data_IF_507700143035
#
_entry.id   IF_507700143035
#
_cell.length_a   1.000
_cell.length_b   1.000
_cell.length_c   1.000
_cell.angle_alpha   90.00
_cell.angle_beta   90.00
_cell.angle_gamma   90.00
#
_symmetry.space_group_name_H-M   'P 1'
#
loop_
_entity.id
_entity.type
_entity.pdbx_description
1 polymer ?
#
# COMPACT_ATOMS: atom_id res chain seq x y z
N UNK A 1 14.61 23.63 38.56
CA UNK A 1 14.59 23.34 37.10
C UNK A 1 15.60 22.33 36.75
N UNK A 2 15.25 21.28 36.77
CA UNK A 2 16.72 20.30 35.85
C UNK A 2 16.73 20.50 34.60
N UNK A 3 17.79 20.70 33.98
CA UNK A 3 18.41 21.11 33.09
C UNK A 3 17.47 19.52 32.10
N UNK A 4 16.48 19.30 31.27
CA UNK A 4 16.43 18.51 30.63
C UNK A 4 17.61 18.56 29.53
N UNK A 5 19.09 17.97 29.41
CA UNK A 5 19.65 18.18 28.29
C UNK A 5 19.44 17.38 27.02
N UNK A 6 19.47 17.53 25.66
CA UNK A 6 19.35 17.20 24.59
C UNK A 6 19.61 15.39 24.34
N UNK A 7 18.91 14.79 24.18
CA UNK A 7 18.63 13.18 23.97
C UNK A 7 18.53 13.04 21.94
N UNK A 8 19.23 12.43 21.96
CA UNK A 8 19.44 11.70 20.73
C UNK A 8 19.22 10.42 20.60
N UNK A 9 17.80 9.62 20.11
CA UNK A 9 17.45 8.08 19.92
C UNK A 9 17.88 8.09 18.70
N UNK A 10 18.81 6.85 18.25
CA UNK A 10 19.34 6.42 16.61
C UNK A 10 18.89 5.46 16.63
N UNK A 11 18.35 4.86 15.67
CA UNK A 11 18.00 3.48 15.01
C UNK A 11 18.98 2.76 13.65
N UNK A 12 19.99 2.51 13.77
CA UNK A 12 20.82 2.43 12.31
C UNK A 12 19.98 1.48 11.25
N UNK A 13 19.58 0.43 11.89
CA UNK A 13 18.62 -0.26 10.72
C UNK A 13 17.27 -0.69 11.49
N UNK A 14 15.97 -0.26 10.69
CA UNK A 14 14.79 -1.33 10.94
C UNK A 14 14.44 -2.08 10.80
N UNK A 15 13.96 -3.06 11.63
CA UNK A 15 14.03 -4.54 11.57
C UNK A 15 12.53 -4.48 11.03
N UNK A 16 12.11 -6.12 10.07
CA UNK A 16 10.50 -5.82 9.64
C UNK A 16 9.86 -5.16 9.26
N UNK A 17 10.73 -4.20 8.23
CA UNK A 17 10.20 -3.85 7.48
C UNK A 17 11.47 -4.06 5.92
N UNK A 18 10.21 -3.47 4.89
CA UNK A 18 10.85 -3.60 3.49
C UNK A 18 11.94 -3.04 2.55
N UNK A 19 13.40 -3.49 2.58
CA UNK A 19 14.36 -2.64 2.52
C UNK A 19 15.28 -1.55 3.80
N UNK A 20 15.75 -1.22 3.45
CA UNK A 20 16.96 -0.20 4.34
C UNK A 20 16.58 0.94 4.50
N UNK A 21 16.36 1.10 6.26
CA UNK A 21 16.08 2.88 6.68
C UNK A 21 16.08 2.64 8.23
N UNK A 22 16.61 4.02 8.68
CA UNK A 22 17.02 4.05 9.99
C UNK A 22 15.50 4.96 10.96
N UNK A 23 16.25 5.00 11.70
CA UNK A 23 15.42 6.16 12.75
C UNK A 23 16.29 6.80 13.40
N UNK A 24 16.03 8.05 13.09
CA UNK A 24 16.30 9.32 13.80
C UNK A 24 15.21 9.95 14.56
N UNK A 25 15.53 10.86 16.08
CA UNK A 25 14.71 11.60 16.64
C UNK A 25 15.63 12.24 17.80
N UNK A 26 15.57 13.43 18.04
CA UNK A 26 16.36 14.46 18.48
C UNK A 26 15.15 14.97 19.58
N UNK A 27 15.35 15.18 20.52
CA UNK A 27 14.38 15.64 21.90
C UNK A 27 15.14 16.61 22.47
N UNK A 28 14.82 17.76 22.82
CA UNK A 28 15.15 19.06 23.46
C UNK A 28 14.50 19.49 24.49
N UNK A 29 14.49 19.56 25.32
CA UNK A 29 14.13 20.04 26.71
C UNK A 29 12.78 19.41 27.29
N UNK A 30 12.38 18.13 26.45
CA UNK A 30 11.62 17.50 27.00
C UNK A 30 10.38 17.82 26.00
N UNK A 31 10.78 17.93 24.29
CA UNK A 31 9.97 18.15 23.24
C UNK A 31 10.54 17.25 21.88
N UNK A 32 10.17 17.04 21.43
CA UNK A 32 10.70 16.11 19.73
C UNK A 32 10.98 17.78 19.32
N UNK A 33 12.46 17.61 18.89
CA UNK A 33 12.55 18.37 18.32
C UNK A 33 12.30 18.46 16.53
N UNK A 34 12.80 16.88 16.75
CA UNK A 34 13.27 16.38 15.63
C UNK A 34 12.79 14.68 15.23
N UNK A 35 12.20 14.62 14.23
CA UNK A 35 11.76 12.57 13.65
C UNK A 35 11.80 12.62 12.31
N UNK A 36 12.99 11.80 11.49
CA UNK A 36 13.21 11.45 10.62
C UNK A 36 12.95 10.01 10.34
N UNK A 37 12.20 9.81 9.28
CA UNK A 37 12.28 7.94 8.87
C UNK A 37 13.66 8.04 7.49
N UNK A 38 15.39 7.93 8.13
CA UNK A 38 15.96 8.16 7.11
C UNK A 38 16.05 6.64 6.20
N UNK A 39 15.71 6.92 5.13
CA UNK A 39 15.98 5.47 4.11
C UNK A 39 17.52 6.11 3.26
N UNK A 40 18.43 4.74 3.17
CA UNK A 40 19.42 5.06 2.84
C UNK A 40 20.04 4.14 1.39
N UNK A 41 18.83 3.14 1.43
CA UNK A 41 18.78 2.17 0.24
C UNK A 41 19.24 3.25 -0.59
N UNK A 42 20.73 2.53 -1.80
CA UNK A 42 20.61 3.57 -2.89
C UNK A 42 19.84 3.53 -4.29
N UNK A 43 19.62 4.64 -4.65
CA UNK A 43 18.54 4.74 -5.58
C UNK A 43 18.65 3.47 -6.57
N UNK A 44 18.10 3.02 -7.62
CA UNK A 44 17.59 2.36 -8.23
C UNK A 44 17.65 2.75 -10.02
N UNK A 45 16.95 4.02 -10.38
CA UNK A 45 17.08 4.86 -11.52
C UNK A 45 16.13 3.86 -12.23
N UNK A 46 14.82 3.61 -12.25
CA UNK A 46 14.07 2.65 -13.02
C UNK A 46 13.22 3.78 -13.85
N UNK A 47 13.14 5.08 -13.46
CA UNK A 47 12.19 5.98 -14.62
C UNK A 47 13.65 6.98 -15.95
N UNK A 48 14.98 6.73 -15.24
CA UNK A 48 16.16 6.42 -16.34
C UNK A 48 15.82 5.27 -17.24
N UNK A 49 15.77 4.58 -17.01
CA UNK A 49 16.27 2.72 -17.45
C UNK A 49 15.02 3.17 -18.27
N UNK A 50 13.89 3.42 -18.48
CA UNK A 50 12.45 3.53 -18.78
C UNK A 50 12.46 4.00 -20.29
N UNK A 51 13.45 5.30 -19.87
CA UNK A 51 13.57 6.22 -21.33
C UNK A 51 14.33 5.43 -22.18
N UNK A 52 13.79 5.68 -23.55
CA UNK A 52 14.24 5.05 -24.63
C UNK A 52 13.80 3.56 -24.92
N UNK A 53 13.06 3.37 -24.00
CA UNK A 53 12.28 1.57 -24.26
C UNK A 53 11.11 1.72 -24.91
N UNK A 54 11.11 0.79 -25.67
CA UNK A 54 9.37 0.02 -26.44
C UNK A 54 8.29 0.20 -25.48
N UNK A 55 7.33 0.96 -25.74
CA UNK A 55 5.87 0.96 -25.09
C UNK A 55 5.51 -0.19 -24.00
N UNK A 56 6.06 -1.29 -24.88
CA UNK A 56 5.69 -2.56 -24.16
C UNK A 56 6.51 -3.13 -23.38
N UNK A 57 7.66 -2.46 -22.76
CA UNK A 57 8.62 -2.95 -21.77
C UNK A 57 8.51 -2.67 -20.08
N UNK A 58 7.65 -0.70 -19.88
CA UNK A 58 7.76 -0.75 -18.89
C UNK A 58 6.72 -1.65 -17.62
N UNK A 59 5.77 -2.80 -18.42
CA UNK A 59 5.38 -3.19 -17.26
C UNK A 59 6.33 -4.58 -16.45
N UNK A 60 6.72 -5.02 -17.83
CA UNK A 60 8.34 -5.97 -16.82
C UNK A 60 9.31 -5.56 -16.48
N UNK A 61 9.59 -4.13 -16.31
CA UNK A 61 11.05 -3.67 -16.02
C UNK A 61 10.45 -3.00 -14.68
N UNK A 62 9.08 -2.67 -14.54
CA UNK A 62 8.98 -2.18 -13.21
C UNK A 62 8.43 -2.75 -12.38
N UNK A 63 7.98 -4.08 -12.60
CA UNK A 63 7.46 -5.23 -11.92
C UNK A 63 8.84 -5.53 -11.43
N UNK A 64 10.16 -5.31 -12.07
CA UNK A 64 11.21 -5.27 -10.76
C UNK A 64 11.53 -4.30 -9.57
N UNK A 65 10.59 -3.39 -9.44
CA UNK A 65 11.43 -2.34 -8.52
C UNK A 65 10.84 -2.83 -7.14
N UNK A 66 10.11 -4.28 -6.95
CA UNK A 66 9.90 -4.31 -5.67
C UNK A 66 9.61 -6.41 -6.11
N UNK A 67 9.82 -6.97 -5.33
CA UNK A 67 9.53 -8.47 -4.66
C UNK A 67 8.17 -8.89 -4.44
N UNK A 68 7.98 -7.84 -3.53
CA UNK A 68 6.28 -8.09 -3.03
C UNK A 68 5.17 -7.42 -3.73
N UNK A 69 5.28 -6.37 -4.11
CA UNK A 69 4.17 -5.69 -4.91
C UNK A 69 4.39 -5.59 -6.24
N UNK A 70 5.19 -6.54 -7.32
CA UNK A 70 5.42 -6.68 -8.84
C UNK A 70 3.95 -6.26 -9.88
N UNK A 71 2.73 -7.08 -9.22
CA UNK A 71 1.18 -6.76 -9.74
C UNK A 71 1.04 -5.46 -9.86
N UNK A 72 0.74 -4.38 -8.90
CA UNK A 72 0.58 -3.02 -8.65
C UNK A 72 1.54 -2.01 -9.40
N UNK A 73 2.64 -2.25 -10.02
CA UNK A 73 4.00 -1.77 -10.76
C UNK A 73 3.39 -2.15 -12.06
N UNK A 74 3.17 -3.54 -12.24
CA UNK A 74 2.50 -4.04 -13.71
C UNK A 74 1.22 -3.61 -14.29
N UNK A 75 0.28 -3.17 -13.37
CA UNK A 75 -0.83 -3.20 -13.94
C UNK A 75 -0.97 -1.37 -13.87
N UNK A 76 -0.30 -0.60 -13.09
CA UNK A 76 -0.27 0.43 -13.16
C UNK A 76 0.44 1.15 -14.54
N UNK A 77 1.50 -0.03 -14.81
CA UNK A 77 2.46 0.02 -16.19
C UNK A 77 1.58 0.05 -17.51
N UNK A 78 0.70 -1.09 -17.52
CA UNK A 78 -0.27 -1.05 -18.46
C UNK A 78 -1.44 -0.34 -18.29
N UNK A 79 -2.04 0.23 -17.44
CA UNK A 79 -3.02 1.36 -17.76
C UNK A 79 -2.25 2.67 -18.07
N UNK A 80 -1.46 3.25 -17.67
CA UNK A 80 -1.00 4.30 -18.23
C UNK A 80 -0.25 4.23 -19.62
N UNK A 81 0.50 2.81 -19.99
CA UNK A 81 0.55 2.80 -21.25
C UNK A 81 -0.85 2.74 -22.31
N UNK A 82 -1.21 2.12 -21.95
CA UNK A 82 -2.75 1.72 -22.42
C UNK A 82 -4.07 3.29 -22.87
N UNK A 83 -4.01 4.14 -21.64
CA UNK A 83 -4.29 5.49 -21.45
C UNK A 83 -3.54 6.44 -22.66
N UNK A 84 -2.55 6.38 -22.63
CA UNK A 84 -1.82 7.17 -23.70
C UNK A 84 -1.75 6.61 -25.35
N UNK A 85 -2.54 4.78 -25.25
CA UNK A 85 -2.55 4.67 -26.84
C UNK A 85 -4.04 4.65 -26.90
N UNK A 86 -4.80 4.71 -25.73
CA UNK A 86 -6.45 5.16 -25.71
C UNK A 86 -7.46 3.92 -25.53
N UNK A 87 -6.21 2.65 -25.30
CA UNK A 87 -7.10 1.44 -25.31
C UNK A 87 -7.45 1.44 -23.59
N UNK A 88 -8.69 0.68 -23.56
CA UNK A 88 -9.03 0.30 -22.09
C UNK A 88 -9.81 -0.91 -22.43
N UNK A 89 -8.79 -2.23 -21.80
CA UNK A 89 -9.10 -3.90 -21.85
C UNK A 89 -10.35 -3.41 -20.81
N UNK A 90 -11.23 -4.31 -20.99
CA UNK A 90 -12.78 -4.34 -20.73
C UNK A 90 -13.13 -5.93 -20.41
N UNK A 91 -14.22 -6.21 -19.60
CA UNK A 91 -14.52 -7.63 -18.93
C UNK A 91 -14.68 -8.43 -18.76
N UNK A 92 -13.89 -9.54 -19.13
CA UNK A 92 -12.97 -10.71 -18.71
C UNK A 92 -11.61 -10.73 -18.60
N UNK A 93 -11.21 -9.31 -19.32
CA UNK A 93 -9.64 -9.12 -19.20
C UNK A 93 -9.16 -8.14 -18.27
N UNK A 94 -10.34 -6.91 -17.72
CA UNK A 94 -10.30 -6.30 -16.45
C UNK A 94 -10.62 -7.23 -15.45
N UNK A 95 -11.68 -8.41 -15.00
CA UNK A 95 -11.32 -9.41 -14.27
C UNK A 95 -10.70 -9.89 -14.38
N UNK A 96 -9.78 -10.61 -14.93
CA UNK A 96 -8.29 -11.32 -14.67
C UNK A 96 -7.57 -10.58 -14.21
N UNK A 97 -6.98 -8.93 -14.61
CA UNK A 97 -6.18 -8.36 -13.72
C UNK A 97 -7.03 -7.97 -12.33
N UNK A 98 -8.71 -7.61 -12.01
CA UNK A 98 -8.25 -7.31 -10.84
C UNK A 98 -8.21 -8.98 -10.22
N UNK A 99 -8.48 -9.85 -10.18
CA UNK A 99 -8.13 -11.27 -9.46
C UNK A 99 -6.62 -11.45 -9.34
N UNK A 100 -5.69 -11.22 -10.54
CA UNK A 100 -4.46 -10.99 -10.28
C UNK A 100 -3.96 -9.90 -8.83
N UNK A 101 -5.10 -8.91 -9.02
CA UNK A 101 -4.32 -8.13 -7.99
C UNK A 101 -4.61 -8.47 -6.30
N UNK A 102 -6.10 -9.19 -6.30
CA UNK A 102 -6.41 -9.73 -5.27
C UNK A 102 -5.43 -10.77 -4.89
N UNK A 103 -4.86 -11.47 -5.58
CA UNK A 103 -3.46 -12.77 -5.21
C UNK A 103 -1.91 -11.53 -4.74
N UNK A 104 -2.14 -10.33 -4.95
CA UNK A 104 -0.99 -9.46 -4.77
C UNK A 104 -1.05 -8.93 -3.13
N UNK A 105 -2.67 -8.61 -3.17
CA UNK A 105 -3.17 -8.05 -2.15
C UNK A 105 -3.25 -9.25 -0.65
N UNK A 106 -3.58 -10.38 -0.97
CA UNK A 106 -3.91 -11.39 -0.15
C UNK A 106 -2.27 -12.04 0.27
N UNK A 107 -1.65 -11.81 -0.76
CA UNK A 107 -0.23 -12.30 -0.28
C UNK A 107 0.62 -11.34 0.32
N UNK A 108 0.56 -10.23 0.46
CA UNK A 108 1.39 -9.43 0.94
C UNK A 108 0.79 -8.57 2.02
N UNK A 109 -0.52 -8.76 2.18
CA UNK A 109 -0.96 -8.02 3.20
C UNK A 109 -0.72 -9.18 4.54
N UNK A 110 -1.05 -10.24 4.08
CA UNK A 110 -0.65 -11.40 5.02
C UNK A 110 0.52 -11.72 5.81
N UNK A 111 1.71 -11.78 4.43
CA UNK A 111 2.94 -11.23 5.20
C UNK A 111 3.22 -10.05 6.11
N UNK A 112 2.94 -9.05 5.77
CA UNK A 112 2.76 -7.71 6.95
C UNK A 112 2.27 -8.21 7.90
N UNK A 113 0.33 -8.44 8.25
CA UNK A 113 0.17 -8.90 9.49
C UNK A 113 0.68 -9.69 10.48
N UNK A 114 0.71 -10.87 9.66
CA UNK A 114 1.07 -12.36 10.16
C UNK A 114 3.39 -12.36 10.89
N UNK A 115 3.49 -11.92 9.19
CA UNK A 115 5.39 -12.11 10.13
C UNK A 115 5.64 -10.83 10.12
N UNK A 116 5.29 -9.53 10.05
CA UNK A 116 6.07 -8.25 9.91
C UNK A 116 5.41 -7.46 11.25
N UNK A 117 4.51 -7.08 11.80
CA UNK A 117 4.06 -6.61 12.28
C UNK A 117 2.65 -7.46 13.88
N UNK A 118 2.36 -8.21 13.76
CA UNK A 118 1.87 -9.01 14.70
C UNK A 118 2.88 -9.41 15.74
N UNK A 119 4.03 -10.06 15.84
CA UNK A 119 5.14 -9.82 16.70
C UNK A 119 5.40 -8.71 17.72
N UNK A 120 5.21 -7.67 16.87
CA UNK A 120 5.33 -5.99 18.49
C UNK A 120 3.93 -6.46 19.31
N UNK A 121 3.06 -6.84 19.26
CA UNK A 121 1.63 -7.17 19.99
C UNK A 121 1.98 -8.02 20.72
N UNK A 122 3.12 -8.53 20.41
CA UNK A 122 3.37 -9.96 21.74
C UNK A 122 4.79 -9.43 22.17
N UNK A 123 5.53 -8.85 21.93
CA UNK A 123 6.58 -8.21 22.53
C UNK A 123 8.29 -9.62 21.90
N UNK A 124 7.47 -10.04 20.88
CA UNK A 124 8.28 -11.26 20.01
C UNK A 124 9.58 -10.52 18.84
N UNK A 125 10.54 -10.54 19.13
CA UNK A 125 11.51 -10.10 17.78
C UNK A 125 11.41 -10.55 16.03
N UNK A 126 10.62 -11.41 15.98
CA UNK A 126 10.23 -12.21 15.06
C UNK A 126 8.74 -13.26 14.94
N UNK A 127 8.75 -13.71 14.00
CA UNK A 127 7.69 -14.55 13.42
C UNK A 127 8.24 -15.76 13.85
N UNK A 128 9.46 -16.48 13.95
CA UNK A 128 9.66 -17.41 15.08
C UNK A 128 9.42 -17.62 15.90
N UNK A 129 9.68 -16.26 16.45
CA UNK A 129 9.61 -16.38 18.10
C UNK A 129 8.28 -16.19 18.20
N UNK A 130 7.11 -15.55 17.90
CA UNK A 130 5.59 -15.71 17.68
C UNK A 130 5.06 -16.91 17.39
N UNK A 131 6.09 -17.95 17.02
CA UNK A 131 5.35 -19.32 16.20
C UNK A 131 5.81 -19.96 17.51
N UNK A 132 6.42 -19.70 18.74
CA UNK A 132 6.64 -20.88 19.80
C UNK A 132 5.41 -20.83 20.64
N UNK A 133 5.07 -19.73 20.47
CA UNK A 133 3.21 -19.65 21.79
C UNK A 133 2.54 -19.08 20.29
N UNK A 134 2.02 -18.70 19.39
CA UNK A 134 0.69 -18.76 18.91
C UNK A 134 0.93 -19.46 17.67
N UNK A 135 1.69 -20.20 17.29
CA UNK A 135 2.26 -21.48 15.87
C UNK A 135 0.87 -21.01 15.24
N UNK A 136 -0.39 -21.73 15.44
CA UNK A 136 -1.48 -21.72 14.82
C UNK A 136 -1.91 -20.35 14.13
N UNK A 137 -1.45 -19.34 15.19
CA UNK A 137 -1.86 -18.09 14.33
C UNK A 137 -0.81 -17.62 12.84
N UNK A 138 0.54 -17.90 13.13
CA UNK A 138 1.72 -17.96 12.31
C UNK A 138 1.39 -18.89 10.95
N UNK A 139 0.85 -20.22 11.23
CA UNK A 139 0.42 -21.03 10.26
C UNK A 139 -0.42 -20.61 9.41
N UNK A 140 -1.69 -20.22 10.10
CA UNK A 140 -2.85 -19.30 9.44
C UNK A 140 -2.69 -18.72 8.26
N UNK A 141 -1.62 -17.88 8.75
CA UNK A 141 -0.92 -16.77 8.00
C UNK A 141 -0.07 -17.22 6.71
N UNK A 142 0.54 -18.41 7.04
CA UNK A 142 1.27 -18.62 5.67
C UNK A 142 0.31 -19.49 4.54
N UNK A 143 -0.85 -20.65 4.59
CA UNK A 143 -2.08 -20.65 4.69
C UNK A 143 -2.67 -19.39 3.74
N UNK A 144 -2.53 -18.58 4.12
CA UNK A 144 -3.15 -17.11 3.51
C UNK A 144 -2.27 -16.63 2.85
N UNK A 145 -1.41 -16.74 2.79
CA UNK A 145 -0.04 -15.95 1.70
C UNK A 145 -0.13 -17.13 0.74
N UNK A 146 0.02 -18.24 0.79
CA UNK A 146 0.09 -19.39 0.29
C UNK A 146 -1.11 -19.24 -1.10
N UNK A 147 -2.55 -19.06 -0.48
CA UNK A 147 -3.76 -19.00 -1.35
C UNK A 147 -3.21 -17.69 -2.13
N UNK A 148 -2.98 -16.28 -1.81
CA UNK A 148 -2.43 -15.45 -2.65
C UNK A 148 -1.39 -15.81 -3.32
N UNK A 149 -0.47 -16.57 -3.34
CA UNK A 149 0.74 -16.88 -4.39
C UNK A 149 0.14 -17.59 -5.15
N UNK A 150 -1.04 -19.06 -5.22
CA UNK A 150 -1.78 -19.72 -5.67
C UNK A 150 -2.42 -18.68 -6.76
N UNK A 151 -3.05 -18.05 -6.87
CA UNK A 151 -3.62 -17.21 -7.67
C UNK A 151 -2.31 -15.91 -8.83
N UNK A 152 -1.62 -15.70 -7.97
CA UNK A 152 -0.42 -15.23 -8.74
C UNK A 152 0.33 -15.96 -9.72
N UNK A 153 0.86 -17.62 -9.42
CA UNK A 153 1.22 -18.30 -10.21
C UNK A 153 -0.10 -19.11 -11.25
N UNK A 154 -1.28 -19.14 -10.91
CA UNK A 154 -1.99 -19.41 -12.38
C UNK A 154 -1.95 -18.46 -13.16
N UNK A 155 -2.28 -16.87 -12.58
CA UNK A 155 -2.79 -16.09 -13.35
C UNK A 155 -1.07 -15.19 -13.96
N UNK A 156 -0.43 -15.08 -13.52
CA UNK A 156 0.69 -14.32 -13.15
C UNK A 156 1.83 -15.26 -14.09
N UNK A 157 1.54 -16.75 -13.37
CA UNK A 157 2.70 -17.63 -14.42
C UNK A 157 4.31 -17.71 -13.22
N UNK A 158 3.80 -17.16 -12.44
CA UNK A 158 4.44 -17.35 -11.22
C UNK A 158 4.30 -16.09 -10.40
N UNK A 159 4.58 -16.73 -8.64
CA UNK A 159 4.63 -15.81 -7.35
C UNK A 159 4.49 -14.56 -7.38
N UNK A 160 6.36 -14.26 -7.67
CA UNK A 160 7.14 -13.44 -8.09
C UNK A 160 7.67 -12.55 -8.80
N UNK A 161 7.30 -11.60 -9.63
CA UNK A 161 7.66 -10.66 -11.21
C UNK A 161 6.87 -11.67 -11.72
N UNK A 162 5.59 -11.88 -11.92
CA UNK A 162 4.94 -12.22 -13.26
C UNK A 162 4.92 -12.03 -15.12
N UNK A 163 4.93 -12.77 -15.50
CA UNK A 163 5.34 -13.11 -17.06
C UNK A 163 4.42 -13.31 -17.86
N UNK A 164 2.84 -13.46 -17.53
CA UNK A 164 2.05 -13.27 -17.98
C UNK A 164 1.24 -12.50 -18.55
N UNK A 165 1.43 -11.00 -17.72
CA UNK A 165 1.06 -9.97 -18.09
C UNK A 165 1.36 -9.41 -19.23
N UNK A 166 0.68 -8.54 -19.90
CA UNK A 166 1.15 -7.86 -21.05
C UNK A 166 0.10 -6.44 -21.59
N UNK A 167 0.35 -5.53 -22.10
CA UNK A 167 -0.47 -4.71 -22.69
C UNK A 167 -1.57 -5.83 -23.41
N UNK A 168 -3.02 -4.61 -23.16
CA UNK A 168 -4.14 -4.99 -23.49
C UNK A 168 -4.90 -7.08 -22.71
N UNK A 169 -4.12 -7.08 -21.99
CA UNK A 169 -4.78 -8.32 -21.16
C UNK A 169 -3.22 -9.58 -20.83
N UNK A 170 -3.25 -10.60 -20.99
CA UNK A 170 -2.60 -11.53 -20.87
C UNK A 170 -2.16 -12.29 -22.02
N UNK A 171 -0.59 -12.94 -22.02
CA UNK A 171 -0.34 -13.86 -22.66
C UNK A 171 -0.76 -15.07 -22.79
N UNK A 172 -1.78 -15.58 -21.48
CA UNK A 172 -2.52 -16.43 -21.91
C UNK A 172 -3.27 -16.45 -20.53
N UNK A 173 -5.04 -16.59 -21.02
CA UNK A 173 -5.97 -16.81 -19.98
C UNK A 173 -6.28 -18.19 -19.28
N UNK A 174 -6.65 -18.44 -18.15
CA UNK A 174 -6.86 -19.47 -17.89
C UNK A 174 -8.01 -20.53 -18.05
N UNK A 175 -8.09 -21.25 -18.23
CA UNK A 175 -9.70 -21.97 -18.71
C UNK A 175 -10.76 -22.29 -17.19
N UNK A 176 -12.22 -22.55 -17.13
CA UNK A 176 -12.34 -23.01 -15.71
C UNK A 176 -12.05 -24.08 -15.14
N UNK A 177 -11.88 -24.66 -15.72
CA UNK A 177 -11.53 -26.31 -15.01
C UNK A 177 -9.87 -25.93 -14.08
N UNK A 178 -9.01 -25.14 -15.28
CA UNK A 178 -7.82 -24.55 -13.96
C UNK A 178 -8.52 -23.59 -12.94
N UNK A 179 -9.44 -22.49 -12.72
CA UNK A 179 -9.93 -21.68 -11.60
C UNK A 179 -10.55 -22.92 -10.46
N UNK A 180 -11.34 -24.15 -10.46
CA UNK A 180 -11.43 -25.09 -10.21
C UNK A 180 -11.11 -25.12 -8.46
N UNK A 181 -9.49 -25.38 -8.64
CA UNK A 181 -8.96 -26.03 -6.93
C UNK A 181 -8.82 -24.65 -7.13
N UNK A 182 -8.00 -23.46 -7.30
CA UNK A 182 -8.47 -22.34 -6.82
C UNK A 182 -9.49 -22.08 -6.27
N UNK A 183 -10.49 -21.95 -6.37
CA UNK A 183 -11.53 -21.44 -5.51
C UNK A 183 -12.37 -22.22 -4.57
N UNK A 184 -11.40 -24.00 -4.28
CA UNK A 184 -11.72 -24.36 -3.46
C UNK A 184 -10.29 -24.06 -2.37
N UNK A 185 -9.36 -23.74 -2.47
CA UNK A 185 -8.29 -23.03 -1.78
C UNK A 185 -8.96 -21.97 -1.02
N UNK A 186 -9.15 -20.92 -1.92
CA UNK A 186 -10.05 -19.83 -1.77
C UNK A 186 -11.21 -19.58 -0.40
N UNK A 187 -12.33 -20.89 -0.41
CA UNK A 187 -13.00 -20.82 0.07
C UNK A 187 -12.75 -21.12 1.72
N UNK A 188 -11.97 -21.80 1.38
CA UNK A 188 -11.10 -22.50 3.11
C UNK A 188 -10.31 -21.27 3.71
N UNK A 189 -9.47 -20.21 2.75
CA UNK A 189 -8.52 -19.00 3.20
C UNK A 189 -9.79 -18.27 3.46
N UNK A 190 -11.05 -18.01 3.21
CA UNK A 190 -11.69 -17.04 3.16
C UNK A 190 -12.26 -17.22 5.04
N UNK A 191 -12.30 -18.38 5.59
CA UNK A 191 -12.46 -18.98 7.23
C UNK A 191 -10.87 -18.29 7.70
N UNK A 192 -10.08 -18.68 7.34
CA UNK A 192 -8.74 -18.39 7.65
C UNK A 192 -8.67 -16.73 8.35
N UNK A 193 -9.20 -15.99 6.95
CA UNK A 193 -8.81 -14.45 7.05
C UNK A 193 -10.14 -13.78 8.09
N UNK A 194 -11.45 -14.65 8.03
CA UNK A 194 -12.15 -14.07 9.21
C UNK A 194 -11.89 -14.51 10.20
N UNK A 195 -11.06 -15.32 10.86
CA UNK A 195 -10.27 -15.71 12.09
C UNK A 195 -9.25 -14.88 11.98
N UNK A 196 -8.56 -14.66 10.82
CA UNK A 196 -7.57 -13.71 11.44
C UNK A 196 -8.01 -11.75 11.73
N UNK A 197 -9.36 -11.53 11.05
CA UNK A 197 -10.05 -10.57 11.42
C UNK A 197 -10.13 -10.63 13.09
N UNK A 198 -10.60 -11.36 13.62
CA UNK A 198 -11.38 -11.88 14.95
C UNK A 198 -9.85 -11.32 15.80
N UNK A 199 -8.68 -11.61 15.36
CA UNK A 199 -7.08 -12.01 16.07
C UNK A 199 -6.80 -10.64 16.11
N UNK A 200 -6.57 -9.98 15.08
CA UNK A 200 -6.11 -8.76 15.38
C UNK A 200 -6.80 -7.81 16.11
N UNK A 201 -8.22 -8.01 15.58
CA UNK A 201 -9.19 -6.69 16.63
C UNK A 201 -8.90 -7.41 17.97
N UNK A 202 -8.53 -8.23 18.89
CA UNK A 202 -8.20 -8.22 20.22
C UNK A 202 -6.95 -7.84 20.45
N UNK A 203 -5.70 -7.55 19.44
CA UNK A 203 -5.12 -7.04 19.97
C UNK A 203 -4.94 -5.62 21.12
N UNK A 204 -4.39 -5.43 21.87
CA UNK A 204 -4.10 -3.69 22.64
C UNK A 204 -3.36 -3.07 21.87
N UNK A 205 -4.10 -1.91 21.41
CA UNK A 205 -3.73 -0.58 20.67
C UNK A 205 -3.72 0.34 21.78
N UNK A 206 -2.25 1.28 21.19
CA UNK A 206 -2.00 2.66 21.99
C UNK A 206 -3.19 3.48 21.35
N UNK A 207 -3.76 4.59 21.97
CA UNK A 207 -4.45 5.87 21.81
C UNK A 207 -4.01 6.32 20.70
N UNK A 208 -4.46 6.73 19.43
CA UNK A 208 -3.49 7.66 18.39
C UNK A 208 -4.45 8.10 17.37
N UNK A 209 -4.56 8.85 16.60
CA UNK A 209 -5.39 9.46 15.36
C UNK A 209 -4.20 9.79 14.44
N UNK A 210 -4.64 9.86 12.84
CA UNK A 210 -4.37 10.30 12.04
C UNK A 210 -4.96 11.80 11.75
N UNK A 211 -3.92 12.70 11.51
CA UNK A 211 -4.35 14.43 11.25
C UNK A 211 -4.17 14.69 10.23
N UNK A 212 -3.65 12.97 8.91
CA UNK A 212 -3.65 13.70 7.43
C UNK A 212 -4.41 13.92 6.73
N UNK A 213 -4.12 14.78 5.47
CA UNK A 213 -5.18 14.49 4.76
C UNK A 213 -5.13 13.40 3.97
N UNK A 214 -6.19 12.25 3.53
CA UNK A 214 -6.55 10.78 3.10
C UNK A 214 -6.38 10.80 1.67
N UNK A 215 -5.73 9.75 1.00
CA UNK A 215 -5.89 9.87 -0.59
C UNK A 215 -5.82 8.49 -0.74
N UNK A 216 -6.85 8.27 -1.47
CA UNK A 216 -6.97 6.63 -2.24
C UNK A 216 -7.82 6.82 -3.56
N UNK A 217 -7.94 5.82 -4.28
CA UNK A 217 -8.98 6.07 -5.20
C UNK A 217 -10.02 5.36 -4.67
N UNK A 218 -11.29 6.17 -5.63
CA UNK A 218 -12.85 5.67 -5.25
C UNK A 218 -13.21 5.18 -6.73
N UNK A 219 -13.98 4.27 -6.59
CA UNK A 219 -14.93 3.45 -8.02
C UNK A 219 -16.58 3.00 -7.33
N UNK A 220 -17.34 3.97 -7.35
CA UNK A 220 -18.88 4.00 -7.31
C UNK A 220 -19.48 2.62 -7.43
N UNK A 221 -19.83 2.01 -5.97
CA UNK A 221 -19.74 0.96 -6.45
C UNK A 221 -19.09 -0.60 -6.49
N UNK A 222 -17.95 -0.19 -6.11
CA UNK A 222 -16.69 -0.81 -5.87
C UNK A 222 -15.77 -0.69 -4.89
N UNK A 223 -15.40 -1.26 -4.05
CA UNK A 223 -14.22 -1.15 -3.42
C UNK A 223 -12.61 -1.21 -4.14
N UNK A 224 -12.39 0.63 -4.63
CA UNK A 224 -11.50 0.16 -5.26
C UNK A 224 -10.23 -0.20 -5.10
N UNK A 225 -9.42 -1.00 -6.46
CA UNK A 225 -8.33 -1.58 -6.11
C UNK A 225 -7.35 -1.37 -7.88
N UNK A 226 -7.61 -1.81 -8.73
CA UNK A 226 -6.42 -1.46 -10.01
C UNK A 226 -7.29 -0.15 -11.08
N UNK A 227 -8.25 0.39 -10.57
CA UNK A 227 -8.89 1.06 -11.20
C UNK A 227 -9.28 2.34 -10.08
N UNK A 228 -9.86 3.66 -10.56
CA UNK A 228 -10.43 4.45 -9.55
C UNK A 228 -9.76 6.41 -9.88
N UNK A 229 -10.82 7.09 -9.15
CA UNK A 229 -10.37 8.53 -9.20
C UNK A 229 -9.39 9.02 -8.14
N UNK A 230 -8.74 9.59 -8.40
CA UNK A 230 -7.62 9.86 -7.02
C UNK A 230 -9.10 11.13 -6.37
N UNK A 231 -8.72 10.62 -5.18
CA UNK A 231 -10.01 11.00 -4.28
C UNK A 231 -9.33 11.71 -2.51
N UNK A 232 -9.27 12.47 -2.23
CA UNK A 232 -9.10 13.45 -1.31
C UNK A 232 -10.03 13.62 -0.06
N UNK A 233 -9.89 12.98 1.52
CA UNK A 233 -11.10 13.47 2.38
C UNK A 233 -9.87 14.00 2.92
N UNK A 234 -10.36 15.12 3.57
CA UNK A 234 -9.62 16.29 4.22
C UNK A 234 -9.33 15.84 5.68
N UNK A 235 -8.31 16.11 6.43
CA UNK A 235 -7.98 16.05 7.85
C UNK A 235 -8.91 16.41 8.33
N UNK A 236 -9.64 16.12 9.72
CA UNK A 236 -10.26 16.71 10.98
C UNK A 236 -10.19 18.56 11.00
N UNK A 237 -10.81 19.47 11.17
CA UNK A 237 -10.68 20.33 11.28
C UNK A 237 -10.05 20.56 13.24
N UNK A 238 -10.75 19.88 13.99
CA UNK A 238 -10.23 20.17 15.24
C UNK A 238 -9.17 18.54 15.88
N UNK A 239 -7.74 19.01 15.82
CA UNK A 239 -6.88 17.91 16.21
C UNK A 239 -7.55 17.65 17.97
N UNK A 240 -7.61 16.88 18.32
CA UNK A 240 -7.85 16.23 19.73
C UNK A 240 -9.28 15.91 20.47
N UNK A 241 -10.57 15.49 18.86
CA UNK A 241 -11.76 14.64 20.12
C UNK A 241 -11.92 13.84 19.37
N UNK A 242 -11.48 12.36 19.77
CA UNK A 242 -11.57 11.29 19.20
C UNK A 242 -13.08 10.91 18.81
N UNK A 243 -14.25 11.20 19.22
CA UNK A 243 -15.56 11.49 18.54
C UNK A 243 -15.60 12.08 17.19
N UNK A 244 -14.89 12.98 16.96
CA UNK A 244 -14.75 13.84 16.10
C UNK A 244 -14.04 13.20 14.57
N UNK A 245 -12.43 12.59 14.98
CA UNK A 245 -11.93 12.29 14.08
C UNK A 245 -12.10 10.74 13.10
N UNK A 246 -12.98 10.26 13.64
CA UNK A 246 -13.34 9.09 13.19
C UNK A 246 -14.95 8.88 12.30
N UNK A 247 -15.11 10.89 11.98
CA UNK A 247 -16.11 10.89 11.12
C UNK A 247 -15.55 10.75 9.42
N UNK A 248 -16.87 10.15 8.31
CA UNK A 248 -16.32 10.17 7.18
C UNK A 248 -16.53 11.92 6.71
N UNK A 249 -15.77 12.27 6.29
CA UNK A 249 -15.36 13.49 5.78
C UNK A 249 -16.21 13.99 4.22
N UNK A 250 -16.40 15.33 4.03
CA UNK A 250 -16.58 15.61 2.54
C UNK A 250 -15.21 15.06 2.00
N UNK A 251 -15.30 14.27 0.47
CA UNK A 251 -14.00 14.18 -0.28
C UNK A 251 -14.45 14.92 -1.56
N UNK A 252 -13.28 15.61 -2.00
CA UNK A 252 -13.02 16.18 -3.25
C UNK A 252 -12.25 15.15 -4.21
N UNK A 253 -12.37 15.09 -5.76
CA UNK A 253 -11.63 14.21 -6.46
C UNK A 253 -11.11 15.02 -7.40
N UNK A 254 -9.80 14.82 -8.02
CA UNK A 254 -9.29 15.37 -9.45
C UNK A 254 -9.23 14.29 -10.21
N UNK A 255 -8.61 14.88 -11.68
CA UNK A 255 -8.53 13.59 -12.83
C UNK A 255 -7.37 13.14 -12.93
N UNK A 256 -7.16 11.73 -13.18
CA UNK A 256 -5.81 11.10 -13.21
C UNK A 256 -4.53 12.02 -13.63
N UNK A 257 -4.99 12.19 -14.45
CA UNK A 257 -3.69 13.46 -15.39
C UNK A 257 -3.24 14.54 -14.66
N UNK A 258 -4.07 14.97 -13.82
CA UNK A 258 -3.78 16.07 -12.97
C UNK A 258 -2.91 15.88 -11.81
N UNK A 259 -2.83 14.43 -11.74
CA UNK A 259 -1.75 13.91 -10.42
C UNK A 259 -0.86 14.56 -10.15
N UNK A 260 -0.28 14.71 -11.29
CA UNK A 260 1.13 15.66 -10.50
C UNK A 260 0.99 17.03 -10.53
N UNK A 261 0.22 17.41 -10.82
CA UNK A 261 0.16 18.94 -10.14
C UNK A 261 -0.45 19.24 -8.78
N UNK A 262 -1.68 17.87 -8.12
CA UNK A 262 -1.49 17.94 -7.17
C UNK A 262 -0.31 16.93 -5.92
N UNK A 263 0.22 16.29 -6.53
CA UNK A 263 1.02 15.45 -5.57
C UNK A 263 2.38 15.72 -6.28
N UNK A 264 2.80 16.68 -5.21
CA UNK A 264 4.51 17.02 -5.27
C UNK A 264 5.62 16.54 -4.90
N UNK A 265 6.56 15.76 -5.18
CA UNK A 265 7.89 15.02 -4.84
C UNK A 265 8.79 16.48 -4.27
N UNK A 266 9.27 16.19 -3.40
CA UNK A 266 10.51 16.53 -3.09
C UNK A 266 12.18 16.11 -2.50
N UNK A 267 12.90 16.35 -2.93
CA UNK A 267 14.32 15.44 -2.25
C UNK A 267 14.49 16.25 -0.69
N UNK A 268 14.88 15.32 0.00
CA UNK A 268 15.33 15.58 1.87
C UNK A 268 16.38 15.10 2.33
N UNK A 269 17.20 15.71 2.54
CA UNK A 269 18.66 15.58 3.19
C UNK A 269 18.80 14.45 3.83
N UNK A 270 18.08 13.93 4.28
CA UNK A 270 18.41 12.07 5.00
C UNK A 270 17.79 11.30 4.55
N UNK A 271 16.84 11.30 3.12
CA UNK A 271 16.51 10.16 2.94
C UNK A 271 16.86 10.38 1.04
N UNK A 272 17.45 9.03 0.83
CA UNK A 272 17.52 8.56 -0.51
C UNK A 272 16.04 8.41 -1.73
N UNK A 273 15.14 8.20 -0.36
CA UNK A 273 13.30 8.27 -1.42
C UNK A 273 12.96 9.83 -1.22
N UNK A 274 12.11 10.50 -2.44
CA UNK A 274 11.47 11.47 -2.00
C UNK A 274 10.36 11.58 -1.01
N UNK A 275 10.06 12.72 -0.62
CA UNK A 275 8.74 12.77 0.08
C UNK A 275 8.00 13.59 -0.62
N UNK A 276 6.47 13.67 -0.84
CA UNK A 276 5.14 14.07 -1.18
C UNK A 276 4.65 14.75 -0.24
N UNK A 277 4.14 15.35 -0.95
CA UNK A 277 2.97 16.93 -0.56
C UNK A 277 1.80 16.63 -1.69
N UNK A 278 0.66 16.68 -0.93
CA UNK A 278 -0.47 16.94 -1.28
C UNK A 278 -0.97 18.39 -1.27
N UNK A 279 -0.66 19.19 -2.79
CA UNK A 279 -1.67 20.12 -2.62
C UNK A 279 -0.77 21.38 -1.59
N UNK A 280 0.61 20.95 -1.30
CA UNK A 280 1.68 21.29 -0.69
C UNK A 280 1.37 21.04 1.04
N UNK A 281 0.65 20.15 1.50
CA UNK A 281 0.39 19.38 2.87
C UNK A 281 0.65 17.81 2.98
N UNK A 282 1.04 17.23 3.89
CA UNK A 282 1.52 16.01 3.97
C UNK A 282 -0.23 15.38 3.95
N UNK A 283 0.21 14.02 4.07
CA UNK A 283 -1.09 13.31 3.16
C UNK A 283 -0.97 11.81 3.57
N UNK A 284 -1.65 10.75 3.64
CA UNK A 284 -1.09 9.64 4.07
C UNK A 284 -2.57 8.59 3.13
N UNK A 285 -1.44 7.96 2.28
CA UNK A 285 -2.52 6.77 1.33
C UNK A 285 -2.14 5.36 1.85
N UNK A 286 -3.20 4.68 1.62
CA UNK A 286 -3.00 3.16 2.22
C UNK A 286 -4.24 2.46 2.58
N UNK A 287 -4.45 1.90 3.34
CA UNK A 287 -5.15 0.91 3.79
C UNK A 287 -6.20 1.77 4.55
N UNK A 288 -5.80 2.71 5.70
CA UNK A 288 -6.80 4.00 6.09
C UNK A 288 -7.72 4.61 5.45
N UNK A 289 -6.85 4.97 4.26
CA UNK A 289 -7.35 5.79 3.49
C UNK A 289 -8.31 5.40 2.92
N UNK A 290 -8.03 3.91 1.81
CA UNK A 290 -9.39 3.38 0.99
C UNK A 290 -10.34 2.99 2.20
N UNK A 291 -10.22 2.58 3.20
CA UNK A 291 -11.38 2.43 4.31
C UNK A 291 -11.98 3.27 4.59
N UNK A 292 -11.16 4.82 4.91
CA UNK A 292 -12.46 5.86 5.06
C UNK A 292 -13.02 6.69 3.65
N UNK A 293 -12.45 6.10 2.47
CA UNK A 293 -13.06 6.87 1.13
C UNK A 293 -13.81 5.89 0.24
N UNK A 294 -13.35 4.66 0.21
CA UNK A 294 -14.06 3.48 -0.59
C UNK A 294 -14.70 1.92 0.73
N UNK A 295 -14.48 2.21 2.11
CA UNK A 295 -15.20 1.30 2.92
C UNK A 295 -16.71 1.21 2.83
N UNK A 296 -17.43 1.49 1.88
CA UNK A 296 -19.21 1.48 1.89
C UNK A 296 -19.04 0.11 1.00
N UNK A 297 -18.01 0.26 0.09
CA UNK A 297 -18.33 -0.88 -0.91
C UNK A 297 -17.59 -2.11 -0.68
N UNK A 298 -17.03 -2.08 0.78
CA UNK A 298 -16.62 -3.93 0.91
C UNK A 298 -17.80 -4.78 0.50
N UNK A 299 -17.56 -5.88 0.51
CA UNK A 299 -18.05 -6.90 -0.08
C UNK A 299 -19.17 -7.09 1.73
N UNK A 300 -19.84 -7.56 2.18
CA UNK A 300 -21.02 -7.79 3.22
C UNK A 300 -20.58 -8.29 4.12
N UNK A 301 -19.73 -9.25 3.59
CA UNK A 301 -18.68 -10.54 4.73
C UNK A 301 -17.49 -9.37 5.54
N UNK A 302 -17.09 -8.68 4.71
CA UNK A 302 -15.55 -7.57 4.99
C UNK A 302 -15.85 -6.45 5.84
N UNK A 303 -17.35 -5.91 5.41
CA UNK A 303 -17.77 -4.31 5.94
C UNK A 303 -18.08 -5.48 7.50
N UNK A 304 -19.08 -6.47 7.48
CA UNK A 304 -19.38 -7.04 8.77
C UNK A 304 -18.59 -7.07 9.73
N UNK A 305 -17.60 -8.00 9.22
CA UNK A 305 -15.73 -8.09 10.10
C UNK A 305 -15.37 -6.58 10.51
N UNK A 306 -15.40 -5.70 9.60
CA UNK A 306 -14.79 -4.48 10.18
C UNK A 306 -15.84 -3.85 11.52
N UNK A 307 -17.17 -3.88 11.01
CA UNK A 307 -17.97 -3.15 12.00
C UNK A 307 -18.46 -4.40 13.32
N UNK A 308 -17.29 -5.35 13.35
CA UNK A 308 -17.52 -6.56 14.52
C UNK A 308 -16.15 -6.50 15.44
N UNK A 309 -14.98 -5.51 13.80
CA UNK A 309 -13.67 -5.27 14.57
C UNK A 309 -13.37 -3.70 15.34
N UNK A 310 -14.96 -3.02 15.37
CA UNK A 310 -14.56 -2.05 16.13
C UNK A 310 -13.84 -0.83 14.94
N UNK A 311 -13.94 -1.15 13.50
CA UNK A 311 -13.22 0.05 12.70
C UNK A 311 -14.21 1.45 12.12
N UNK A 312 -15.52 1.24 12.90
CA UNK A 312 -16.75 2.52 12.51
C UNK A 312 -17.40 1.83 11.38
N UNK A 313 -18.25 2.58 10.94
CA UNK A 313 -19.03 1.88 9.11
C UNK A 313 -18.95 2.84 8.91
N UNK A 314 -18.47 2.85 7.12
CA UNK A 314 -18.39 4.42 6.21
C UNK A 314 -20.02 4.32 5.92
N UNK A 315 -20.64 4.04 6.27
CA UNK A 315 -22.22 3.67 5.44
C UNK A 315 -22.63 4.59 6.22
N UNK A 316 -22.52 4.48 7.65
CA UNK A 316 -23.05 5.57 8.80
C UNK A 316 -22.42 6.77 9.33
N UNK A 317 -21.15 6.87 8.64
CA UNK A 317 -20.57 8.22 8.00
C UNK A 317 -19.32 8.34 9.72
N UNK A 318 -18.81 6.77 10.08
CA UNK A 318 -17.41 6.58 11.01
C UNK A 318 -16.43 5.74 10.16
N UNK A 319 -15.27 6.24 10.81
CA UNK A 319 -13.98 5.10 9.99
C UNK A 319 -13.20 5.44 11.24
N UNK A 320 -12.01 4.07 11.17
CA UNK A 320 -10.96 4.19 12.15
C UNK A 320 -10.04 5.32 11.46
N UNK A 321 -9.31 6.05 12.04
CA UNK A 321 -8.01 6.65 11.50
C UNK A 321 -6.82 6.48 12.71
N UNK A 322 -6.88 5.48 13.33
CA UNK A 322 -5.94 5.27 14.34
C UNK A 322 -4.99 4.31 13.64
N UNK A 323 -3.88 5.14 13.46
CA UNK A 323 -2.66 3.85 12.84
C UNK A 323 -2.47 2.61 13.14
N UNK A 324 -2.49 2.45 14.30
CA UNK A 324 -2.27 1.28 15.32
C UNK A 324 -3.15 0.11 14.84
N UNK A 325 -4.47 0.78 14.24
CA UNK A 325 -5.61 -0.14 14.00
C UNK A 325 -5.37 -0.75 12.46
N UNK A 326 -4.27 0.02 11.82
CA UNK A 326 -4.05 -0.30 10.50
C UNK A 326 -4.08 -1.92 10.17
N UNK A 327 -3.64 -2.78 10.93
CA UNK A 327 -3.39 -3.96 10.85
C UNK A 327 -4.40 -4.77 10.49
N UNK A 328 -5.78 -4.14 11.40
CA UNK A 328 -7.62 -4.51 11.80
C UNK A 328 -7.60 -4.29 9.87
N UNK A 329 -7.43 -3.31 9.59
CA UNK A 329 -7.89 -2.96 8.19
C UNK A 329 -7.65 -3.69 6.79
N UNK A 330 -6.49 -3.75 7.17
CA UNK A 330 -5.15 -5.03 6.44
C UNK A 330 -6.17 -6.81 6.48
N UNK A 331 -6.60 -7.08 7.65
CA UNK A 331 -6.94 -8.10 7.60
C UNK A 331 -8.43 -8.19 7.13
N UNK A 332 -9.28 -7.11 6.79
CA UNK A 332 -10.38 -7.10 6.52
C UNK A 332 -10.31 -6.95 4.89
N UNK A 333 -9.24 -6.13 4.41
CA UNK A 333 -8.77 -6.32 2.97
C UNK A 333 -8.38 -7.53 2.34
N UNK A 334 -7.60 -8.28 3.20
CA UNK A 334 -7.28 -10.09 2.73
C UNK A 334 -8.71 -10.78 2.49
N UNK A 335 -9.51 -10.62 3.90
CA UNK A 335 -10.97 -11.00 3.69
C UNK A 335 -11.77 -10.40 1.95
N UNK A 336 -11.92 -9.05 2.23
CA UNK A 336 -12.52 -8.55 0.74
C UNK A 336 -11.90 -9.17 -0.68
N UNK A 337 -9.99 -9.33 -0.34
CA UNK A 337 -9.41 -10.04 -1.45
C UNK A 337 -9.91 -11.49 -1.81
N UNK A 338 -9.99 -12.08 -0.70
CA UNK A 338 -10.13 -13.57 -1.08
C UNK A 338 -12.24 -13.85 -1.48
N UNK A 339 -13.08 -13.11 -0.89
CA UNK A 339 -14.45 -12.73 -1.02
C UNK A 339 -14.75 -12.02 -2.81
N UNK A 340 -14.10 -11.23 -3.29
CA UNK A 340 -13.87 -10.99 -4.84
C UNK A 340 -13.50 -11.73 -5.65
N UNK A 341 -12.46 -12.36 -5.46
CA UNK A 341 -11.59 -13.39 -6.49
C UNK A 341 -12.65 -14.09 -6.79
N UNK A 342 -13.41 -14.91 -5.33
CA UNK A 342 -14.18 -15.60 -5.75
C UNK A 342 -15.39 -15.18 -6.18
N UNK A 343 -15.88 -14.42 -6.30
CA UNK A 343 -17.00 -13.34 -6.86
C UNK A 343 -16.59 -13.79 -8.37
N UNK A 344 -15.60 -13.33 -8.70
CA UNK A 344 -14.74 -13.20 -10.01
C UNK A 344 -14.65 -14.56 -10.84
N UNK A 345 -14.13 -15.26 -9.61
CA UNK A 345 -14.38 -17.53 -10.13
C UNK A 345 -15.69 -17.66 -10.72
N UNK A 346 -16.35 -17.16 -9.92
CA UNK A 346 -17.44 -18.32 -9.85
C UNK A 346 -18.09 -17.70 -11.53
N UNK A 347 -18.05 -16.03 -11.70
CA UNK A 347 -18.30 -15.67 -13.31
C UNK A 347 -17.98 -15.59 -14.50
N UNK A 348 -16.72 -16.44 -13.82
CA UNK A 348 -15.49 -16.36 -15.21
C UNK A 348 -16.03 -16.98 -16.03
N UNK A 349 -15.86 -16.37 -17.69
CA UNK A 349 -15.96 -17.14 -18.60
C UNK A 349 -14.80 -16.61 -19.59
N UNK A 350 -13.81 -17.68 -19.89
CA UNK A 350 -12.50 -17.35 -21.13
C UNK A 350 -12.89 -16.62 -22.22
N UNK A 351 -12.07 -15.14 -22.13
CA UNK A 351 -12.37 -14.75 -23.21
C UNK A 351 -12.02 -15.26 -24.67
N UNK A 352 -12.83 -14.69 -25.69
CA UNK A 352 -12.53 -15.15 -26.85
C UNK A 352 -10.64 -15.40 -27.08
N UNK A 353 -9.75 -13.69 -26.87
CA UNK A 353 -8.57 -13.81 -27.31
C UNK A 353 -8.18 -12.96 -25.61
N UNK A 354 -6.55 -14.02 -25.17
CA UNK A 354 -6.83 -13.40 -24.02
C UNK A 354 -5.85 -11.74 -23.66
N UNK A 355 -6.24 -10.97 -25.23
CA UNK A 355 -5.63 -9.66 -25.12
C UNK A 355 -6.40 -8.95 -26.12
N UNK A 356 -6.86 -7.60 -26.14
CA UNK A 356 -6.67 -6.71 -27.13
C UNK A 356 -5.69 -6.00 -27.59
N UNK A 357 -5.40 -5.54 -28.97
CA UNK A 357 -4.40 -5.10 -29.67
C UNK A 357 -4.21 -3.73 -28.92
N UNK A 358 -2.99 -3.17 -28.53
CA UNK A 358 -2.84 -1.97 -28.28
C UNK A 358 -2.04 -1.07 -29.26
N UNK A 359 -2.15 -0.58 -30.19
CA UNK A 359 -0.69 0.00 -31.30
C UNK A 359 -0.51 1.45 -30.45
N UNK A 360 0.61 1.77 -30.83
CA UNK A 360 1.56 2.29 -30.66
C UNK A 360 0.74 4.08 -31.28
N UNK A 361 1.32 5.50 -29.99
CA UNK A 361 0.62 6.05 -30.43
C UNK A 361 1.49 7.30 -29.49
N UNK A 362 1.73 8.47 -30.09
CA UNK A 362 2.05 9.96 -29.43
C UNK A 362 1.17 10.32 -28.96
N UNK A 363 1.84 10.74 -27.22
CA UNK A 363 0.70 10.86 -26.46
C UNK A 363 1.70 10.80 -24.69
N UNK A 364 1.06 10.94 -23.80
CA UNK A 364 1.23 11.02 -22.37
C UNK A 364 -0.02 10.25 -21.98
N UNK A 365 0.16 9.04 -21.26
CA UNK A 365 -1.07 8.18 -20.44
C UNK A 365 -0.74 7.59 -18.46
N UNK A 366 -1.80 8.02 -18.31
CA UNK A 366 -1.39 8.08 -16.83
C UNK A 366 -2.39 6.57 -15.93
N UNK A 367 -1.55 6.29 -15.34
CA UNK A 367 -1.85 5.11 -14.37
C UNK A 367 -2.32 5.06 -13.01
N UNK A 368 -2.98 4.84 -12.09
CA UNK A 368 -3.07 4.40 -10.89
C UNK A 368 -3.80 3.54 -10.43
N UNK A 369 -3.25 3.17 -9.44
CA UNK A 369 -3.78 1.67 -8.58
C UNK A 369 -3.70 1.76 -7.08
N UNK A 370 -4.31 0.70 -6.20
CA UNK A 370 -4.15 0.54 -4.97
C UNK A 370 -2.85 -0.50 -4.94
N UNK A 371 -1.73 -0.34 -4.98
CA UNK A 371 -0.72 -1.11 -4.31
C UNK A 371 -1.26 -1.33 -2.72
N UNK A 372 -0.79 -2.42 -1.99
CA UNK A 372 -1.08 -3.02 -0.64
C UNK A 372 -0.66 -1.89 0.28
N UNK A 373 0.23 -0.67 -0.31
CA UNK A 373 0.86 -0.07 0.58
C UNK A 373 -0.12 1.41 0.73
N UNK A 374 -1.11 1.17 -0.57
CA UNK A 374 -1.62 2.55 -0.90
C UNK A 374 -1.18 3.05 -2.39
N UNK A 375 -1.78 4.10 -2.91
CA UNK A 375 -1.55 4.67 -4.28
C UNK A 375 -0.57 4.60 -4.82
N UNK A 376 -0.48 3.54 -6.00
CA UNK A 376 0.58 4.24 -7.05
C UNK A 376 0.21 4.25 -8.03
N UNK A 377 1.38 5.25 -8.74
CA UNK A 377 0.92 6.62 -9.85
C UNK A 377 1.99 6.14 -10.85
N UNK A 378 1.64 6.32 -12.15
CA UNK A 378 2.48 5.78 -13.67
C UNK A 378 2.44 6.99 -14.17
N UNK A 379 3.09 7.52 -14.82
CA UNK A 379 2.86 8.43 -16.34
C UNK A 379 3.93 7.58 -17.51
N UNK A 380 3.46 7.97 -18.45
CA UNK A 380 4.32 7.92 -19.81
C UNK A 380 4.39 8.75 -20.75
N UNK A 381 5.33 9.14 -21.05
CA UNK A 381 5.30 10.20 -22.51
C UNK A 381 5.57 9.19 -23.52
N UNK A 382 5.06 8.80 -25.19
CA UNK A 382 5.67 8.05 -26.08
C UNK A 382 5.63 8.93 -26.86
N UNK A 383 6.56 8.57 -28.16
CA UNK A 383 6.73 9.26 -29.59
C UNK A 383 5.94 8.91 -30.41
N UNK A 384 5.95 8.93 -31.91
CA UNK A 384 5.35 8.45 -32.67
C UNK A 384 5.62 7.21 -33.09
N UNK A 385 6.89 6.68 -32.29
CA UNK A 385 7.89 5.34 -32.97
C UNK A 385 6.80 4.36 -31.88
N UNK A 386 6.65 4.76 -30.72
CA UNK A 386 6.39 4.36 -29.27
C UNK A 386 7.24 3.65 -28.74
N UNK A 387 8.33 4.74 -28.77
CA UNK A 387 9.41 4.65 -27.75
C UNK A 387 9.03 5.73 -26.24
N UNK A 388 9.10 5.20 -25.39
CA UNK A 388 9.24 5.52 -23.87
C UNK A 388 10.32 7.21 -24.06
N UNK A 389 9.54 8.55 -24.20
CA UNK A 389 10.18 9.65 -23.98
C UNK A 389 10.42 10.26 -22.66
N UNK A 390 9.53 9.97 -21.45
CA UNK A 390 9.53 10.30 -20.01
C UNK A 390 8.90 9.63 -19.57
N UNK A 391 9.25 9.12 -17.89
CA UNK A 391 8.21 8.26 -17.21
C UNK A 391 8.53 9.02 -15.94
N UNK A 392 7.49 8.39 -14.90
CA UNK A 392 7.26 9.10 -13.69
C UNK A 392 6.73 8.41 -13.00
N UNK A 393 6.92 7.58 -11.77
CA UNK A 393 6.42 7.08 -10.82
C UNK A 393 6.46 6.99 -9.34
N UNK A 394 5.34 7.28 -8.68
CA UNK A 394 4.95 8.15 -7.64
C UNK A 394 4.86 6.90 -6.55
N UNK A 395 5.61 5.91 -5.97
CA UNK A 395 5.09 5.03 -4.89
C UNK A 395 4.24 5.28 -3.45
N UNK A 396 3.94 5.07 -2.58
CA UNK A 396 2.85 4.90 -2.28
C UNK A 396 4.08 4.68 -0.86
N UNK A 397 5.10 5.10 -0.37
CA UNK A 397 5.62 4.87 0.38
C UNK A 397 6.82 6.39 -0.07
N UNK A 398 6.99 6.74 -0.95
CA UNK A 398 6.79 8.29 -0.97
C UNK A 398 6.26 9.32 -0.66
N UNK A 399 5.19 8.85 -0.62
CA UNK A 399 3.83 9.86 -0.48
C UNK A 399 3.89 9.83 0.76
N UNK A 400 3.93 8.09 1.84
CA UNK A 400 3.94 8.29 3.32
C UNK A 400 4.76 9.04 4.35
N UNK A 401 5.64 9.02 3.78
CA UNK A 401 7.34 9.43 5.09
C UNK A 401 7.10 10.71 5.58
N UNK A 402 6.28 11.96 5.00
CA UNK A 402 5.86 13.27 6.08
C UNK A 402 4.95 13.15 6.92
N UNK A 403 3.81 11.87 6.58
CA UNK A 403 2.96 11.54 7.71
C UNK A 403 4.05 10.57 8.30
N UNK A 404 4.42 9.83 8.22
CA UNK A 404 4.92 8.60 8.99
C UNK A 404 5.92 9.85 9.81
N UNK A 405 6.36 10.68 9.96
CA UNK A 405 7.42 11.33 10.50
C UNK A 405 7.39 12.27 11.05
N UNK A 406 5.88 12.84 11.05
CA UNK A 406 4.72 13.50 12.45
C UNK A 406 4.08 12.56 13.15
N UNK A 407 3.84 11.21 12.42
CA UNK A 407 2.98 10.14 13.78
C UNK A 407 4.29 9.91 14.49
N UNK A 408 5.04 10.03 14.66
CA UNK A 408 6.13 9.38 14.70
C UNK A 408 6.49 10.65 16.15
N UNK A 409 6.76 11.71 15.46
CA UNK A 409 6.92 13.71 16.61
C UNK A 409 5.85 12.90 17.40
N UNK A 410 4.47 12.94 17.36
CA UNK A 410 3.59 13.35 17.88
C UNK A 410 3.17 12.14 18.79
N UNK A 411 3.63 10.92 18.38
CA UNK A 411 3.68 9.84 19.50
C UNK A 411 4.52 9.54 20.35
N UNK A 412 5.87 10.04 20.05
CA UNK A 412 6.96 10.28 21.29
C UNK A 412 6.76 11.57 22.28
N UNK A 413 6.31 12.54 21.75
CA UNK A 413 5.76 14.32 22.50
C UNK A 413 4.71 13.33 23.27
N UNK A 414 3.91 13.05 23.51
CA UNK A 414 2.80 12.30 23.85
C UNK A 414 3.39 11.54 25.31
N UNK A 415 4.17 10.20 24.81
CA UNK A 415 5.02 9.50 25.56
C UNK A 415 5.48 10.03 26.58
N UNK A 416 6.44 10.91 26.33
CA UNK A 416 7.16 11.95 26.97
C UNK A 416 6.29 12.86 28.19
N UNK A 417 5.02 13.51 27.78
CA UNK A 417 4.36 14.07 28.31
C UNK A 417 3.72 12.78 29.66
N UNK A 418 3.70 11.71 29.58
CA UNK A 418 3.11 10.72 30.23
C UNK A 418 4.35 10.31 31.55
N UNK A 419 5.32 10.38 31.33
CA UNK A 419 6.33 10.34 32.42
C UNK A 419 7.69 10.33 31.72
N UNK A 420 8.99 9.66 32.68
CA UNK A 420 10.37 8.33 32.43
C UNK A 420 9.71 7.40 31.23
N UNK A 421 10.76 7.72 30.27
CA UNK A 421 11.01 6.62 29.02
C UNK A 421 12.23 6.23 29.14
N UNK A 422 12.80 5.12 28.55
CA UNK A 422 14.01 4.64 28.24
C UNK A 422 13.97 4.50 27.22
N UNK A 423 15.13 4.64 26.49
CA UNK A 423 15.47 4.46 25.57
C UNK A 423 14.49 3.04 24.08
N UNK A 424 15.01 1.76 24.83
CA UNK A 424 14.62 0.54 24.64
C UNK A 424 12.89 1.01 23.96
N UNK A 425 12.18 1.44 25.51
CA UNK A 425 10.76 1.13 24.97
C UNK A 425 10.25 2.30 23.86
N UNK A 426 11.05 3.95 23.56
CA UNK A 426 11.25 4.21 22.67
C UNK A 426 11.40 3.61 21.19
N UNK A 427 12.58 2.82 21.49
CA UNK A 427 12.51 2.39 19.96
C UNK A 427 11.67 1.46 19.61
N UNK A 428 10.59 0.53 20.69
CA UNK A 428 10.15 -0.07 20.56
C UNK A 428 8.80 -0.05 20.07
N UNK A 429 8.57 1.04 20.67
CA UNK A 429 6.99 1.75 20.78
C UNK A 429 7.24 2.74 18.93
N UNK A 430 8.78 3.61 18.31
CA UNK A 430 8.47 4.02 17.36
C UNK A 430 8.91 3.15 16.02
N UNK A 431 9.30 2.10 16.21
CA UNK A 431 9.42 0.81 15.38
C UNK A 431 8.16 0.19 15.04
N UNK A 432 7.11 -0.31 15.99
CA UNK A 432 5.92 -0.42 16.15
C UNK A 432 5.43 0.74 15.09
N UNK A 433 5.39 2.12 15.81
CA UNK A 433 4.74 2.89 14.59
C UNK A 433 5.01 3.04 13.01
N UNK A 434 5.95 3.27 12.72
CA UNK A 434 6.43 2.54 11.45
C UNK A 434 6.35 1.50 10.84
N UNK A 435 5.30 0.44 11.22
CA UNK A 435 5.24 -0.99 10.85
C UNK A 435 3.59 -0.93 10.76
N UNK A 436 2.66 0.01 11.39
CA UNK A 436 1.69 0.41 10.89
C UNK A 436 1.65 1.15 9.69
N UNK A 437 2.34 1.33 9.03
CA UNK A 437 2.54 2.14 7.69
C UNK A 437 2.88 1.32 6.40
N UNK A 438 3.32 -0.19 6.88
CA UNK A 438 3.84 -1.29 5.98
C UNK A 438 4.78 -0.68 4.88
N UNK A 439 6.01 0.16 5.35
CA UNK A 439 6.67 0.95 4.30
C UNK A 439 7.15 -0.44 3.62
N UNK A 440 7.41 0.16 2.23
CA UNK A 440 8.18 -0.58 1.44
C UNK A 440 9.26 0.36 0.42
N UNK A 441 10.34 0.05 1.37
CA UNK A 441 11.82 1.74 1.17
C UNK A 441 12.03 1.14 -0.41
N UNK A 442 12.22 0.13 -0.81
CA UNK A 442 13.09 -0.23 -1.99
C UNK A 442 12.14 0.44 -3.29
N UNK A 443 10.72 0.27 -3.13
CA UNK A 443 9.83 0.92 -4.05
C UNK A 443 9.82 2.64 -4.01
N UNK A 444 10.78 2.89 -2.78
CA UNK A 444 10.38 4.96 -2.93
C UNK A 444 11.99 5.27 -3.24
N UNK A 445 12.74 3.90 -2.97
CA UNK A 445 14.37 4.60 -3.75
C UNK A 445 14.41 4.04 -5.22
N UNK A 446 13.79 4.42 -5.90
CA UNK A 446 13.78 4.52 -7.22
C UNK A 446 14.66 5.44 -8.09
N UNK A 447 14.51 6.56 -7.53
CA UNK A 447 14.49 8.14 -8.56
C UNK A 447 16.33 8.87 -8.03
N UNK A 448 16.56 9.02 -8.74
CA UNK A 448 17.79 9.95 -8.29
C UNK A 448 17.74 11.38 -10.02
N UNK A 449 17.28 12.51 -9.71
CA UNK A 449 18.08 13.67 -10.24
C UNK A 449 19.61 13.70 -9.99
N UNK A 450 20.35 13.65 -11.26
CA UNK A 450 21.63 14.03 -10.84
C UNK A 450 22.36 15.25 -11.97
N UNK A 451 21.86 16.06 -10.85
CA UNK A 451 22.33 17.96 -11.49
C UNK A 451 24.28 17.60 -11.14
N UNK A 452 25.23 17.16 -12.04
CA UNK A 452 26.47 17.89 -12.77
C UNK A 452 26.70 18.94 -12.31
N UNK A 453 26.81 20.08 -11.35
CA UNK A 453 27.63 21.34 -11.78
C UNK A 453 28.79 21.09 -12.01
N UNK A 454 29.31 21.45 -13.41
CA UNK A 454 30.28 21.22 -14.06
C UNK A 454 31.28 22.48 -14.04
#
# INVERSE_FOLDING_TARGET
MTHRGSRVLHVGSLARVEGEGALYLRMDGGEVAEARLAIYEPPRFFEAFLRGRSYTEPPDITSRVCGICPVAYQISACRAVEDACGVVPDGQLAALRRLLYCGEWIESQTLHIHLLHAPDFFGCDSAIDLARTHRADVERGLRLKQAGNAILELLGGRAIHPINVRLGGFHRTPTAIELRPLAEQLRRARDDAQETVRWVAGFDFPDSWCDNDLLALAEPGTYAIESGTPTVMAAPSTAGLPSESDRVLPTRTFAIHEFGDHVVESQVPHSTALHSLLDGRRHLTGTLARYAISGRWLSPIALQAAHDAGLGDPRQGTVCRNPFRSIIVRAVEVLYAIDEALRIIDGYEPPRRPWVDVPSRAGTGHGATEAPRGLLYHRYTLDGEGTVTDAVLIPPTAQNQGAIEEDLRRLVQRRLGDGEVTDAELTALCERAIRNHDPCISCSAHFLDLTVER
#
